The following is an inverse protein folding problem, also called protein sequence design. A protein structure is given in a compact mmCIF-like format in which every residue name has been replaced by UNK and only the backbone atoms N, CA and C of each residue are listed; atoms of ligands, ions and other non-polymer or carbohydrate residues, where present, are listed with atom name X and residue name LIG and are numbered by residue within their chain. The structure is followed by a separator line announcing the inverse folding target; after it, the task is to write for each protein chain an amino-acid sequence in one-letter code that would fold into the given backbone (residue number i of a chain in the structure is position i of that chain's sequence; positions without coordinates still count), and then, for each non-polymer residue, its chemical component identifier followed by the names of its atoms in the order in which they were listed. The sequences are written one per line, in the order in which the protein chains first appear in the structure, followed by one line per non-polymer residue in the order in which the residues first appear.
data_IF_286858180021
#
_entry.id   IF_286858180021
#
_cell.length_a   1.000
_cell.length_b   1.000
_cell.length_c   1.000
_cell.angle_alpha   90.00
_cell.angle_beta   90.00
_cell.angle_gamma   90.00
#
_symmetry.space_group_name_H-M   'P 1'
#
loop_
_entity.id
_entity.type
_entity.pdbx_description
1 polymer ?
#
# COMPACT_ATOMS: atom_id res chain seq x y z
N UNK A 1 -10.70 2.15 -38.11
CA UNK A 1 -12.12 1.93 -36.89
C UNK A 1 -11.63 0.57 -36.34
N UNK A 2 -11.72 1.56 -34.90
CA UNK A 2 -11.18 -0.15 -33.89
C UNK A 2 -12.32 -0.60 -33.46
N UNK A 3 -12.13 -2.08 -34.27
CA UNK A 3 -13.84 -2.96 -33.60
C UNK A 3 -13.83 -2.51 -31.85
N UNK A 4 -15.00 -1.99 -32.24
CA UNK A 4 -15.51 -1.68 -30.46
C UNK A 4 -16.12 -3.26 -29.77
N UNK A 5 -15.87 -3.76 -28.58
CA UNK A 5 -16.26 -4.65 -28.34
C UNK A 5 -17.77 -4.92 -28.61
N UNK A 6 -18.14 -6.12 -28.81
CA UNK A 6 -19.77 -6.25 -29.13
C UNK A 6 -20.80 -5.95 -27.75
N UNK A 7 -20.39 -6.32 -27.08
CA UNK A 7 -21.16 -6.60 -25.43
C UNK A 7 -21.13 -4.74 -24.91
N UNK A 8 -19.92 -3.84 -25.06
CA UNK A 8 -20.17 -2.18 -25.09
C UNK A 8 -21.06 -1.87 -25.91
N UNK A 9 -20.93 -2.36 -27.17
CA UNK A 9 -21.83 -1.60 -27.83
C UNK A 9 -23.39 -1.95 -28.00
N UNK A 10 -23.62 -3.30 -27.31
CA UNK A 10 -25.00 -3.64 -27.02
C UNK A 10 -25.31 -2.91 -25.70
N UNK A 11 -24.53 -2.79 -24.62
CA UNK A 11 -24.63 -1.68 -23.11
C UNK A 11 -25.08 -0.58 -24.23
N UNK A 12 -24.26 0.09 -24.61
CA UNK A 12 -25.00 1.85 -24.60
C UNK A 12 -25.75 1.75 -25.23
N UNK A 13 -26.24 1.31 -26.64
CA UNK A 13 -27.71 0.62 -27.35
C UNK A 13 -28.88 -0.19 -26.96
N UNK A 14 -28.81 -0.78 -25.63
CA UNK A 14 -29.91 -1.82 -25.51
C UNK A 14 -31.25 -0.84 -24.94
N UNK A 15 -30.05 0.54 -24.55
CA UNK A 15 -31.74 1.66 -23.82
C UNK A 15 -32.54 1.79 -25.41
N UNK A 16 -31.85 2.34 -26.02
CA UNK A 16 -32.78 2.67 -27.62
C UNK A 16 -34.05 1.74 -28.06
N UNK A 17 -33.78 0.64 -27.69
CA UNK A 17 -34.56 -0.67 -28.24
C UNK A 17 -35.35 -1.04 -26.73
N UNK A 18 -35.66 -0.22 -25.42
CA UNK A 18 -36.18 -0.33 -24.48
C UNK A 18 -36.16 -1.67 -23.38
N UNK A 19 -34.36 -2.26 -24.56
CA UNK A 19 -34.43 -3.82 -23.65
C UNK A 19 -33.60 -3.39 -22.37
N UNK A 20 -33.28 -4.14 -21.49
CA UNK A 20 -32.75 -4.55 -20.11
C UNK A 20 -31.35 -5.77 -20.25
N UNK A 21 -30.84 -5.32 -19.80
CA UNK A 21 -29.58 -6.54 -19.48
C UNK A 21 -28.88 -6.21 -17.83
N UNK A 22 -28.85 -7.61 -17.20
CA UNK A 22 -28.14 -7.75 -15.64
C UNK A 22 -26.86 -8.51 -15.84
N UNK A 23 -25.79 -7.37 -15.74
CA UNK A 23 -24.77 -8.24 -14.76
C UNK A 23 -24.57 -8.32 -13.13
N UNK A 24 -23.85 -9.97 -13.47
CA UNK A 24 -23.82 -9.87 -11.95
C UNK A 24 -22.40 -10.49 -12.00
N UNK A 25 -21.20 -9.81 -11.32
CA UNK A 25 -19.77 -10.45 -10.98
C UNK A 25 -19.56 -10.62 -9.46
N UNK A 26 -18.70 -11.53 -9.12
CA UNK A 26 -17.95 -11.05 -7.94
C UNK A 26 -17.00 -10.63 -7.29
N UNK A 27 -16.45 -9.93 -8.50
CA UNK A 27 -15.06 -8.67 -8.97
C UNK A 27 -15.70 -7.28 -9.37
N UNK A 28 -16.19 -6.53 -8.64
CA UNK A 28 -16.51 -5.69 -9.57
C UNK A 28 -15.32 -4.68 -10.12
N UNK A 29 -14.37 -4.77 -9.35
CA UNK A 29 -13.27 -4.31 -10.32
C UNK A 29 -12.67 -5.23 -11.41
N UNK A 30 -13.22 -5.93 -12.11
CA UNK A 30 -13.02 -6.27 -12.63
C UNK A 30 -13.65 -6.18 -14.11
N UNK A 31 -14.97 -5.60 -13.99
CA UNK A 31 -15.81 -5.00 -14.71
C UNK A 31 -14.84 -3.48 -15.58
N UNK A 32 -15.08 -3.45 -16.83
CA UNK A 32 -14.63 -2.13 -17.38
C UNK A 32 -15.68 -0.95 -16.84
N UNK A 33 -14.88 0.53 -16.84
CA UNK A 33 -15.15 1.32 -16.70
C UNK A 33 -16.37 2.23 -17.18
N UNK A 34 -17.04 1.74 -18.86
CA UNK A 34 -17.74 1.67 -19.82
C UNK A 34 -19.01 0.79 -19.54
N UNK A 35 -18.72 -0.01 -18.70
CA UNK A 35 -20.06 -0.91 -18.08
C UNK A 35 -20.64 -0.31 -16.70
N UNK A 36 -20.17 0.54 -16.31
CA UNK A 36 -20.04 0.81 -14.80
C UNK A 36 -20.74 2.39 -14.74
N UNK A 37 -20.28 2.78 -15.80
CA UNK A 37 -20.96 4.49 -16.48
C UNK A 37 -22.32 4.31 -17.13
N UNK A 38 -22.41 3.02 -17.66
CA UNK A 38 -23.98 2.70 -18.53
C UNK A 38 -25.15 2.22 -17.72
N UNK A 39 -24.91 1.80 -15.89
CA UNK A 39 -25.51 1.17 -15.65
C UNK A 39 -26.33 2.13 -14.73
N UNK A 40 -28.20 1.87 -14.90
CA UNK A 40 -29.14 2.44 -14.38
C UNK A 40 -28.92 2.48 -13.05
N UNK A 41 -28.89 0.87 -12.65
CA UNK A 41 -29.04 0.32 -11.12
C UNK A 41 -27.70 -0.71 -11.00
N UNK A 42 -27.38 -0.23 -9.71
CA UNK A 42 -26.01 -0.55 -9.13
C UNK A 42 -26.64 -0.94 -8.14
N UNK A 43 -26.43 -2.90 -7.61
CA UNK A 43 -26.57 -3.37 -6.31
C UNK A 43 -24.97 -3.60 -6.11
N UNK A 44 -24.63 -3.33 -5.29
CA UNK A 44 -23.50 -3.51 -4.39
C UNK A 44 -23.85 -4.39 -2.77
N UNK A 45 -23.78 -5.70 -3.38
CA UNK A 45 -23.27 -6.69 -2.04
C UNK A 45 -22.17 -6.78 -1.32
N UNK A 46 -21.88 -7.72 -0.05
CA UNK A 46 -20.85 -7.60 0.50
C UNK A 46 -19.68 -8.26 -0.07
N UNK A 47 -18.59 -7.47 -0.28
CA UNK A 47 -17.37 -7.53 -1.10
C UNK A 47 -15.84 -8.23 0.23
N UNK A 48 -15.41 -9.31 -0.37
CA UNK A 48 -14.17 -9.72 0.68
C UNK A 48 -12.69 -8.87 0.34
N UNK A 49 -12.42 -8.68 -1.19
CA UNK A 49 -11.55 -7.64 -1.62
C UNK A 49 -11.65 -5.97 -1.12
N UNK A 50 -10.58 -5.92 -0.63
CA UNK A 50 -10.22 -4.38 -0.21
C UNK A 50 -10.65 -3.57 -1.63
N UNK A 51 -10.11 -3.98 -2.89
CA UNK A 51 -10.11 -3.60 -4.25
C UNK A 51 -11.54 -3.29 -4.78
N UNK A 52 -12.07 -4.23 -4.09
CA UNK A 52 -13.87 -4.36 -4.68
C UNK A 52 -14.27 -3.63 -4.01
N UNK A 53 -14.10 -3.27 -2.09
CA UNK A 53 -14.85 -2.36 -1.51
C UNK A 53 -14.45 -1.04 -1.94
N UNK A 54 -13.30 -0.91 -2.47
CA UNK A 54 -12.81 0.40 -2.74
C UNK A 54 -13.40 0.81 -4.06
N UNK A 55 -13.78 -0.01 -5.35
CA UNK A 55 -15.03 0.10 -6.02
C UNK A 55 -16.13 0.30 -6.20
N UNK A 56 -16.52 -0.34 -5.41
CA UNK A 56 -17.97 -0.42 -4.87
C UNK A 56 -18.18 1.03 -4.37
N UNK A 57 -17.34 1.44 -2.82
CA UNK A 57 -17.90 2.88 -2.71
C UNK A 57 -17.96 4.20 -3.73
N UNK A 58 -16.97 3.82 -4.54
CA UNK A 58 -16.80 4.66 -5.89
C UNK A 58 -17.79 4.99 -6.65
N UNK A 59 -18.39 3.19 -7.13
CA UNK A 59 -19.60 3.60 -7.93
C UNK A 59 -20.60 3.40 -7.56
N UNK A 60 -20.90 3.79 -6.30
CA UNK A 60 -21.90 3.68 -5.46
C UNK A 60 -22.36 5.44 -4.95
N UNK A 61 -21.06 5.60 -5.14
CA UNK A 61 -21.00 7.15 -4.71
C UNK A 61 -21.29 7.69 -3.27
N UNK A 62 -20.84 6.80 -2.65
CA UNK A 62 -20.97 6.69 -0.95
C UNK A 62 -19.53 7.82 -0.52
N UNK A 63 -19.99 8.51 0.84
CA UNK A 63 -18.88 9.28 1.63
C UNK A 63 -18.25 9.04 2.44
N UNK A 64 -17.16 9.34 3.12
CA UNK A 64 -16.20 8.68 4.16
C UNK A 64 -17.30 8.19 5.25
N UNK A 65 -18.40 8.49 5.81
CA UNK A 65 -18.96 8.19 6.62
C UNK A 65 -20.04 6.76 5.79
N UNK A 66 -20.24 6.66 5.11
CA UNK A 66 -20.92 5.71 4.37
C UNK A 66 -20.06 4.58 3.80
N UNK A 67 -19.05 4.98 3.55
CA UNK A 67 -18.12 4.06 2.93
C UNK A 67 -17.77 2.57 4.39
N UNK A 68 -17.78 3.16 5.56
CA UNK A 68 -17.58 1.91 6.39
C UNK A 68 -18.47 0.87 6.44
N UNK A 69 -19.69 1.12 6.20
CA UNK A 69 -21.01 0.18 6.23
C UNK A 69 -20.79 -0.92 4.87
N UNK A 70 -19.75 -0.61 3.84
CA UNK A 70 -19.64 -1.64 2.87
C UNK A 70 -18.80 -2.75 3.63
N UNK A 71 -17.97 -2.49 4.89
CA UNK A 71 -17.44 -3.20 5.15
C UNK A 71 -18.30 -4.27 5.93
N UNK A 72 -19.13 -3.82 6.77
CA UNK A 72 -20.57 -4.60 7.48
C UNK A 72 -21.65 -5.05 7.06
N UNK A 73 -21.66 -5.16 5.23
CA UNK A 73 -22.75 -6.03 4.77
C UNK A 73 -22.86 -7.75 5.16
N UNK A 74 -23.78 -7.78 5.87
CA UNK A 74 -24.24 -9.16 5.67
C UNK A 74 -24.86 -9.90 4.76
N UNK A 75 -24.42 -11.39 4.81
CA UNK A 75 -25.16 -11.47 3.68
C UNK A 75 -26.98 -11.64 3.62
N UNK A 76 -26.91 -11.69 2.58
CA UNK A 76 -28.53 -10.64 1.84
C UNK A 76 -28.82 -9.41 2.33
N UNK A 77 -27.64 -8.75 2.70
CA UNK A 77 -27.92 -7.12 2.66
C UNK A 77 -27.54 -6.67 1.24
N UNK A 78 -27.42 -5.29 1.05
CA UNK A 78 -26.70 -5.04 0.11
C UNK A 78 -27.37 -3.02 -0.13
N UNK A 79 -26.26 -2.48 -0.85
CA UNK A 79 -26.68 -1.38 -1.55
C UNK A 79 -26.77 -0.53 -2.70
N UNK A 80 -27.96 -0.29 -2.72
CA UNK A 80 -28.85 0.03 -3.84
C UNK A 80 -28.47 1.76 -4.32
N UNK A 81 -28.19 1.72 -5.63
CA UNK A 81 -27.94 3.37 -5.96
C UNK A 81 -28.37 3.26 -7.32
N UNK A 82 -29.86 4.18 -7.72
CA UNK A 82 -30.48 4.07 -8.93
C UNK A 82 -29.70 5.62 -9.55
N UNK A 83 -29.72 6.04 -10.93
CA UNK A 83 -29.71 6.70 -11.82
C UNK A 83 -30.00 7.66 -11.89
N UNK A 84 -31.95 8.19 -10.74
CA UNK A 84 -32.38 8.80 -11.12
C UNK A 84 -33.24 9.16 -9.83
N UNK A 85 -34.37 8.50 -9.69
CA UNK A 85 -35.33 9.01 -9.26
C UNK A 85 -35.20 8.51 -7.42
N UNK A 86 -33.87 7.67 -6.99
CA UNK A 86 -33.69 7.89 -5.56
C UNK A 86 -32.03 8.23 -5.95
N UNK A 87 -31.53 9.44 -5.54
CA UNK A 87 -30.29 10.20 -5.77
C UNK A 87 -29.40 10.06 -4.83
N UNK A 88 -30.00 9.14 -3.80
CA UNK A 88 -28.73 8.86 -2.76
C UNK A 88 -29.15 7.10 -2.76
N UNK A 89 -27.85 6.50 -2.29
CA UNK A 89 -27.67 5.32 -1.95
C UNK A 89 -28.43 4.85 -0.84
N UNK A 90 -29.40 3.62 -1.04
CA UNK A 90 -30.25 3.13 -0.10
C UNK A 90 -29.51 1.57 0.40
N UNK A 91 -29.27 0.80 1.98
CA UNK A 91 -29.02 -0.12 2.34
C UNK A 91 -30.75 -0.65 2.51
N UNK A 92 -30.74 -1.80 1.69
CA UNK A 92 -31.90 -2.79 1.59
C UNK A 92 -31.00 -4.13 1.79
N UNK A 93 -32.22 -4.37 2.53
CA UNK A 93 -32.08 -6.40 2.76
C UNK A 93 -33.18 -7.30 1.69
N UNK A 94 -32.48 -8.21 1.17
CA UNK A 94 -33.03 -9.10 -0.06
C UNK A 94 -33.90 -10.12 0.70
N UNK A 95 -34.93 -10.57 0.55
CA UNK A 95 -35.39 -11.96 0.79
C UNK A 95 -34.67 -13.08 0.27
N UNK A 96 -34.54 -14.03 1.64
CA UNK A 96 -33.97 -15.27 1.13
C UNK A 96 -34.88 -15.94 0.06
N UNK A 97 -34.45 -16.33 -0.97
CA UNK A 97 -34.68 -17.36 -1.97
C UNK A 97 -34.08 -18.48 -2.18
N UNK A 98 -34.61 -19.92 -1.55
CA UNK A 98 -34.33 -20.92 -1.30
C UNK A 98 -33.47 -21.72 -2.95
N UNK A 99 -32.65 -21.69 -3.31
CA UNK A 99 -32.05 -22.02 -4.47
C UNK A 99 -33.10 -23.79 -4.87
N UNK A 100 -33.13 -23.53 -6.03
CA UNK A 100 -33.55 -25.06 -6.56
C UNK A 100 -32.46 -25.89 -6.94
N UNK A 101 -31.87 -26.81 -6.91
CA UNK A 101 -30.35 -27.28 -7.80
C UNK A 101 -31.29 -28.12 -8.51
N UNK A 102 -30.97 -27.20 -9.70
CA UNK A 102 -31.37 -27.33 -10.95
C UNK A 102 -29.93 -28.43 -11.78
N UNK A 103 -30.21 -29.37 -12.20
CA UNK A 103 -28.79 -30.07 -12.67
C UNK A 103 -29.18 -29.48 -14.51
N UNK A 104 -27.73 -29.48 -14.71
CA UNK A 104 -26.91 -29.53 -15.80
C UNK A 104 -27.99 -30.17 -17.03
N UNK A 105 -28.62 -31.20 -16.89
CA UNK A 105 -29.66 -32.06 -17.57
C UNK A 105 -31.07 -31.18 -17.88
N UNK A 106 -31.67 -30.82 -16.32
CA UNK A 106 -32.50 -30.15 -16.35
C UNK A 106 -32.96 -28.32 -17.26
N UNK A 107 -31.32 -28.15 -16.79
CA UNK A 107 -31.36 -26.57 -17.69
C UNK A 107 -31.09 -26.64 -19.15
N UNK A 108 -30.37 -27.67 -19.83
CA UNK A 108 -30.27 -27.72 -21.46
C UNK A 108 -31.85 -28.42 -21.25
N UNK A 109 -32.44 -29.64 -20.75
CA UNK A 109 -34.00 -29.64 -21.60
C UNK A 109 -34.74 -28.31 -21.38
N UNK A 110 -34.87 -27.19 -20.35
CA UNK A 110 -35.65 -26.17 -19.89
C UNK A 110 -34.97 -25.06 -21.02
N UNK A 111 -34.07 -24.61 -21.06
CA UNK A 111 -33.38 -23.90 -22.73
C UNK A 111 -33.95 -24.74 -23.87
N UNK A 112 -33.56 -26.19 -24.05
CA UNK A 112 -34.19 -26.56 -25.62
C UNK A 112 -35.71 -26.64 -25.90
N UNK A 113 -36.42 -26.69 -24.50
CA UNK A 113 -38.17 -25.64 -24.75
C UNK A 113 -38.28 -24.58 -25.43
N UNK A 114 -37.30 -23.43 -24.70
CA UNK A 114 -37.28 -22.06 -25.16
C UNK A 114 -37.41 -21.72 -26.68
N UNK A 115 -38.02 -21.33 -27.58
CA UNK A 115 -37.89 -21.55 -28.56
C UNK A 115 -37.04 -20.37 -29.55
N UNK A 116 -36.48 -19.61 -28.22
CA UNK A 116 -36.16 -17.80 -28.55
C UNK A 116 -34.28 -18.74 -28.01
N UNK A 117 -33.80 -19.24 -27.15
CA UNK A 117 -33.03 -19.87 -26.82
C UNK A 117 -32.45 -20.87 -28.07
N UNK A 118 -33.15 -21.61 -28.11
CA UNK A 118 -32.62 -22.86 -29.12
C UNK A 118 -32.36 -21.97 -30.38
N UNK A 119 -33.17 -21.11 -30.79
CA UNK A 119 -32.84 -19.51 -32.15
C UNK A 119 -31.46 -19.21 -31.40
N UNK A 120 -31.37 -18.84 -31.06
CA UNK A 120 -29.43 -18.07 -30.41
C UNK A 120 -28.59 -19.21 -30.59
N UNK A 121 -28.76 -20.48 -30.04
CA UNK A 121 -27.60 -21.25 -29.61
C UNK A 121 -27.75 -22.26 -31.07
N UNK A 122 -28.68 -22.48 -31.97
CA UNK A 122 -28.35 -23.03 -33.36
C UNK A 122 -27.68 -21.82 -34.39
N UNK A 123 -27.14 -20.57 -34.03
CA UNK A 123 -26.37 -20.10 -34.34
C UNK A 123 -24.96 -19.97 -34.60
N UNK A 124 -24.91 -20.61 -33.44
CA UNK A 124 -23.50 -20.78 -32.93
C UNK A 124 -23.10 -22.14 -33.24
N UNK A 125 -21.43 -21.91 -33.71
CA UNK A 125 -20.99 -22.62 -34.30
C UNK A 125 -20.28 -23.30 -33.56
N UNK A 126 -19.90 -24.26 -33.17
CA UNK A 126 -18.71 -25.00 -32.36
C UNK A 126 -18.03 -25.23 -32.59
N UNK A 127 -16.99 -24.38 -32.43
CA UNK A 127 -15.40 -24.30 -32.92
C UNK A 127 -14.96 -25.27 -32.24
N UNK A 128 -14.49 -26.99 -32.52
CA UNK A 128 -14.14 -28.16 -31.92
C UNK A 128 -12.57 -27.42 -31.89
N UNK A 129 -11.90 -26.82 -30.57
CA UNK A 129 -10.52 -26.36 -30.50
C UNK A 129 -9.20 -27.28 -30.52
N UNK A 130 -9.67 -28.64 -30.80
CA UNK A 130 -8.59 -30.03 -30.90
C UNK A 130 -8.02 -30.33 -31.63
N UNK A 131 -9.04 -30.21 -33.02
CA UNK A 131 -8.67 -31.08 -34.23
C UNK A 131 -8.05 -30.30 -35.75
N UNK A 132 -7.00 -29.41 -35.78
CA UNK A 132 -6.60 -28.58 -36.85
C UNK A 132 -5.25 -28.87 -37.11
N UNK A 133 -3.95 -29.69 -37.65
CA UNK A 133 -2.61 -29.30 -38.21
C UNK A 133 -2.17 -28.54 -38.89
N UNK A 134 -3.41 -27.99 -39.38
CA UNK A 134 -2.75 -27.16 -40.86
C UNK A 134 -3.41 -25.15 -40.75
N UNK A 135 -2.86 -25.13 -39.89
CA UNK A 135 -3.16 -23.15 -39.90
C UNK A 135 -1.88 -23.29 -39.96
N UNK A 136 -0.94 -22.77 -40.91
CA UNK A 136 -0.24 -22.04 -41.87
C UNK A 136 -0.31 -20.96 -40.94
N UNK A 137 0.63 -20.15 -40.50
CA UNK A 137 0.37 -18.73 -40.52
C UNK A 137 0.38 -17.62 -41.47
N UNK A 138 -0.80 -17.01 -41.88
CA UNK A 138 -1.05 -15.90 -42.43
C UNK A 138 -0.09 -15.45 -42.64
N UNK A 139 0.72 -14.99 -44.34
CA UNK A 139 1.65 -13.85 -44.17
C UNK A 139 0.99 -12.75 -43.93
N UNK A 140 1.60 -11.64 -43.26
CA UNK A 140 1.25 -10.19 -43.23
C UNK A 140 -0.22 -9.81 -42.88
N UNK A 141 -0.74 -10.10 -41.31
CA UNK A 141 -1.85 -9.13 -40.83
C UNK A 141 -0.79 -7.43 -40.50
N UNK A 142 -1.02 -6.78 -41.52
CA UNK A 142 -1.05 -5.43 -40.86
C UNK A 142 -1.22 -5.06 -39.34
N UNK A 143 -0.16 -5.12 -38.45
CA UNK A 143 -0.14 -4.81 -37.26
C UNK A 143 -0.61 -3.46 -37.21
N UNK A 144 -2.56 -3.27 -37.05
CA UNK A 144 -3.07 -2.31 -36.86
C UNK A 144 -2.78 -1.77 -35.60
N UNK A 145 -2.06 -0.85 -35.31
CA UNK A 145 -1.73 0.31 -34.05
C UNK A 145 -3.39 0.77 -33.96
N UNK A 146 -3.96 0.15 -33.48
CA UNK A 146 -5.25 1.07 -32.39
C UNK A 146 -3.98 1.87 -31.49
N UNK A 147 -4.27 2.94 -31.73
CA UNK A 147 -3.90 4.09 -30.98
C UNK A 147 -4.94 4.24 -29.35
N UNK A 148 -4.97 3.37 -28.72
CA UNK A 148 -5.31 2.72 -27.70
C UNK A 148 -3.89 4.55 -26.96
N UNK A 149 -4.49 5.21 -26.03
CA UNK A 149 -3.46 5.76 -25.31
C UNK A 149 -2.84 4.57 -24.41
N UNK A 150 -1.79 4.07 -24.99
CA UNK A 150 -1.16 3.09 -24.54
C UNK A 150 -1.08 2.93 -23.23
N UNK A 151 -1.55 3.10 -21.88
CA UNK A 151 -0.95 2.89 -20.79
C UNK A 151 0.03 1.84 -21.26
N UNK A 152 1.25 2.38 -20.86
CA UNK A 152 2.64 1.36 -20.90
C UNK A 152 2.45 0.49 -19.68
N UNK A 153 3.28 -0.61 -19.80
CA UNK A 153 3.56 -1.51 -18.87
C UNK A 153 3.99 -0.85 -17.54
N UNK A 154 4.55 0.17 -17.68
CA UNK A 154 5.29 1.13 -16.98
C UNK A 154 4.17 1.71 -16.09
N UNK A 155 2.76 2.33 -16.75
CA UNK A 155 1.73 3.02 -16.21
C UNK A 155 0.96 2.07 -15.24
N UNK A 156 0.83 0.53 -15.73
CA UNK A 156 -0.07 -0.90 -15.01
C UNK A 156 0.95 -0.90 -13.71
N UNK A 157 2.36 -0.68 -13.91
CA UNK A 157 3.20 -1.09 -12.45
C UNK A 157 3.41 -0.27 -11.77
N UNK A 158 3.20 1.36 -12.01
CA UNK A 158 2.81 1.88 -11.61
C UNK A 158 1.88 2.34 -10.71
N UNK A 159 1.07 2.14 -11.34
CA UNK A 159 -0.71 1.78 -10.24
C UNK A 159 -0.67 0.76 -9.55
N UNK A 160 -0.09 -0.53 -9.61
CA UNK A 160 0.14 -1.50 -8.76
C UNK A 160 1.19 -1.23 -7.94
N UNK A 161 2.37 0.21 -7.96
CA UNK A 161 2.96 0.38 -7.11
C UNK A 161 2.28 1.01 -5.70
N UNK A 162 1.39 2.08 -6.53
CA UNK A 162 0.90 2.72 -5.20
C UNK A 162 0.15 2.76 -4.03
N UNK A 163 -0.77 1.05 -4.38
CA UNK A 163 -1.06 0.50 -2.59
C UNK A 163 -0.06 0.20 -2.02
N UNK A 164 1.35 -0.56 -2.76
CA UNK A 164 2.75 -0.31 -1.74
C UNK A 164 3.31 0.70 -1.36
N UNK A 165 3.17 1.96 -2.35
CA UNK A 165 3.56 3.24 -1.65
C UNK A 165 2.93 3.67 -0.47
N UNK A 166 1.89 3.15 -0.52
CA UNK A 166 0.98 3.97 0.65
C UNK A 166 0.68 3.39 1.44
N UNK A 167 1.04 1.93 1.80
CA UNK A 167 1.56 1.10 2.94
C UNK A 167 2.74 1.76 3.44
N UNK A 168 3.74 1.64 2.97
CA UNK A 168 5.32 2.14 3.33
C UNK A 168 4.93 3.40 3.66
N UNK A 169 3.98 4.27 3.24
CA UNK A 169 4.03 6.00 4.06
C UNK A 169 3.01 5.04 5.23
N UNK A 170 2.19 4.56 5.88
CA UNK A 170 1.29 4.73 6.76
C UNK A 170 2.03 3.60 7.72
N UNK A 171 2.97 2.20 7.41
CA UNK A 171 3.32 1.20 8.19
C UNK A 171 4.84 1.36 7.69
N UNK A 172 6.08 2.40 8.10
CA UNK A 172 7.31 2.05 7.43
C UNK A 172 8.02 1.86 8.40
N UNK A 173 7.78 0.89 9.03
CA UNK A 173 8.44 0.47 10.28
C UNK A 173 8.25 -0.89 10.02
N UNK A 174 7.50 -1.53 8.92
CA UNK A 174 7.53 -2.60 8.46
C UNK A 174 8.21 -3.18 7.15
N UNK A 175 8.88 -4.46 7.70
CA UNK A 175 9.87 -5.12 6.47
C UNK A 175 9.46 -6.05 5.51
N UNK A 176 10.37 -6.08 4.33
CA UNK A 176 9.79 -5.92 2.86
C UNK A 176 8.81 -6.89 2.62
N UNK A 177 10.03 -8.39 3.48
CA UNK A 177 9.21 -9.96 3.43
C UNK A 177 8.04 -9.75 4.30
N UNK A 178 7.23 -9.13 5.20
CA UNK A 178 5.93 -8.78 6.01
C UNK A 178 5.25 -8.58 5.20
N UNK A 179 5.89 -7.39 4.84
CA UNK A 179 5.03 -6.49 4.06
C UNK A 179 4.52 -7.60 2.37
N UNK A 180 5.36 -7.81 2.16
CA UNK A 180 4.99 -8.78 1.01
C UNK A 180 3.58 -9.65 1.47
N UNK A 181 3.72 -10.45 2.66
CA UNK A 181 3.11 -11.66 2.86
C UNK A 181 1.66 -11.07 3.41
N UNK A 182 2.11 -9.97 4.15
CA UNK A 182 0.15 -8.98 4.38
C UNK A 182 -0.63 -8.79 2.96
N UNK A 183 0.16 -8.56 1.88
CA UNK A 183 -0.25 -8.18 0.31
C UNK A 183 -0.69 -9.49 -0.16
N UNK A 184 -0.25 -10.88 0.29
CA UNK A 184 -0.37 -11.83 -0.48
C UNK A 184 0.19 -12.60 -1.52
N UNK A 185 1.14 -11.55 -1.63
CA UNK A 185 2.18 -11.50 -2.85
C UNK A 185 3.10 -12.70 -2.34
N UNK A 186 3.41 -13.54 -3.49
CA UNK A 186 4.71 -14.82 -3.46
C UNK A 186 5.73 -13.55 -3.38
N UNK A 187 7.07 -14.54 -3.25
CA UNK A 187 8.44 -13.29 -3.24
C UNK A 187 8.76 -13.07 -4.67
N UNK A 188 8.43 -13.69 -5.62
CA UNK A 188 9.12 -13.14 -7.40
C UNK A 188 7.77 -11.30 -7.76
N UNK A 189 6.42 -11.90 -7.07
CA UNK A 189 6.05 -10.57 -7.12
C UNK A 189 5.90 -9.61 -6.20
N UNK A 190 6.37 -9.66 -5.37
CA UNK A 190 6.78 -8.49 -4.40
C UNK A 190 8.10 -8.09 -4.78
N UNK A 191 8.68 -8.70 -5.10
CA UNK A 191 10.32 -8.31 -5.64
C UNK A 191 10.09 -7.60 -6.95
N UNK A 192 9.52 -7.35 -7.70
CA UNK A 192 9.17 -7.34 -9.09
C UNK A 192 8.52 -5.42 -8.64
N UNK A 193 7.51 -5.68 -7.94
CA UNK A 193 6.91 -4.50 -7.31
C UNK A 193 8.02 -3.58 -6.45
N UNK A 194 8.92 -4.09 -5.53
CA UNK A 194 9.70 -3.25 -4.99
C UNK A 194 10.82 -2.98 -6.34
N UNK A 195 11.43 -3.63 -6.73
CA UNK A 195 12.63 -3.44 -7.94
C UNK A 195 11.88 -2.05 -9.14
N UNK A 196 10.41 -2.18 -9.21
CA UNK A 196 10.24 -0.75 -9.80
C UNK A 196 9.85 0.29 -9.10
N UNK A 197 10.14 0.45 -7.64
CA UNK A 197 9.83 1.73 -6.84
C UNK A 197 10.85 1.96 -6.85
N UNK A 198 12.14 1.28 -6.77
CA UNK A 198 13.18 1.26 -6.64
C UNK A 198 13.70 2.30 -7.88
N UNK A 199 13.77 1.80 -8.62
CA UNK A 199 14.03 1.63 -10.16
C UNK A 199 13.73 3.53 -10.48
N UNK A 200 12.15 3.53 -10.24
CA UNK A 200 11.39 4.79 -10.46
C UNK A 200 11.80 6.21 -9.67
N UNK A 201 12.80 5.55 -8.00
CA UNK A 201 13.31 6.41 -6.94
C UNK A 201 12.13 6.96 -6.29
N UNK A 202 11.15 5.94 -6.04
CA UNK A 202 9.92 6.80 -4.97
C UNK A 202 10.55 6.41 -3.52
N UNK A 203 11.32 5.84 -3.60
CA UNK A 203 11.60 5.01 -2.17
C UNK A 203 13.30 5.11 -2.22
N UNK A 204 13.46 5.24 -0.84
CA UNK A 204 14.77 5.15 0.06
C UNK A 204 14.36 3.35 0.25
N UNK A 205 15.95 2.72 0.11
CA UNK A 205 15.71 1.37 1.07
C UNK A 205 16.98 1.54 1.95
N UNK A 206 16.52 1.17 3.22
CA UNK A 206 16.88 1.13 4.18
C UNK A 206 17.26 -0.60 4.92
N UNK A 207 18.85 -0.83 5.15
CA UNK A 207 18.90 -2.19 5.60
C UNK A 207 19.39 -1.60 6.88
N UNK A 208 18.92 -2.54 8.17
CA UNK A 208 19.16 -2.07 9.19
C UNK A 208 19.07 -3.73 9.98
N UNK A 209 20.08 -4.39 10.99
CA UNK A 209 20.12 -5.26 12.03
C UNK A 209 19.37 -5.05 12.99
N UNK A 210 17.88 -5.34 13.51
CA UNK A 210 17.60 -5.12 14.65
C UNK A 210 17.23 -6.15 16.06
N UNK A 211 18.22 -7.27 15.08
CA UNK A 211 17.91 -8.39 16.02
C UNK A 211 19.71 -8.72 17.01
N UNK A 212 20.57 -7.72 16.73
CA UNK A 212 21.94 -7.78 17.35
C UNK A 212 22.72 -9.07 17.16
N UNK A 213 22.28 -10.07 16.44
CA UNK A 213 23.39 -11.38 16.22
C UNK A 213 22.55 -12.42 15.28
N UNK A 214 21.39 -13.05 15.64
CA UNK A 214 21.20 -13.94 15.09
C UNK A 214 19.92 -13.43 13.82
N UNK A 215 20.08 -12.97 13.09
CA UNK A 215 19.22 -12.52 11.78
C UNK A 215 19.48 -11.89 10.63
N UNK A 216 19.30 -12.22 9.84
CA UNK A 216 19.51 -11.07 8.41
C UNK A 216 19.44 -9.89 8.38
N UNK A 217 20.12 -8.86 7.99
CA UNK A 217 19.87 -7.37 7.85
C UNK A 217 18.39 -7.41 7.15
N UNK A 218 17.01 -6.64 7.89
CA UNK A 218 16.19 -6.20 7.43
C UNK A 218 16.06 -5.39 6.16
N UNK A 219 15.40 -5.32 4.93
CA UNK A 219 14.68 -4.06 4.61
C UNK A 219 13.88 -3.54 4.46
N UNK A 220 13.97 -2.07 4.65
CA UNK A 220 12.88 -1.78 5.02
C UNK A 220 13.02 -0.45 4.15
N UNK A 221 11.70 0.06 3.59
CA UNK A 221 11.49 0.90 2.77
C UNK A 221 11.12 2.75 2.94
N UNK A 222 11.63 3.19 2.56
CA UNK A 222 11.02 4.86 3.04
C UNK A 222 10.68 5.92 1.76
N UNK A 223 9.40 7.01 1.81
CA UNK A 223 9.00 7.51 0.70
C UNK A 223 10.45 9.16 1.34
N UNK A 224 10.96 9.51 0.75
CA UNK A 224 12.21 10.45 0.61
C UNK A 224 11.98 11.75 -0.07
N UNK A 225 11.66 10.56 -1.22
CA UNK A 225 11.76 11.50 -2.74
C UNK A 225 10.37 12.42 -2.92
N UNK A 226 10.22 13.20 -2.84
CA UNK A 226 8.94 14.08 -3.61
C UNK A 226 8.17 13.38 -4.59
N UNK A 227 8.73 12.82 -5.51
CA UNK A 227 8.14 11.76 -6.18
C UNK A 227 7.31 10.56 -5.80
N UNK A 228 7.78 10.20 -4.81
CA UNK A 228 7.33 9.47 -3.81
C UNK A 228 5.85 9.56 -3.42
N UNK A 229 6.02 10.75 -2.98
CA UNK A 229 5.06 11.43 -2.25
C UNK A 229 3.47 11.86 -3.19
N UNK A 230 3.73 12.51 -4.05
CA UNK A 230 3.12 12.94 -5.43
C UNK A 230 2.76 11.85 -5.95
N UNK A 231 3.18 10.25 -6.20
CA UNK A 231 2.52 9.23 -6.63
C UNK A 231 1.38 8.72 -5.61
N UNK A 232 1.07 9.30 -4.52
CA UNK A 232 0.24 8.75 -3.16
C UNK A 232 -0.63 10.24 -3.09
N UNK A 233 -0.08 11.51 -3.58
CA UNK A 233 -1.35 12.36 -3.39
C UNK A 233 -0.94 12.74 -1.77
N UNK A 234 -0.07 12.81 -1.37
CA UNK A 234 0.54 12.97 -0.03
C UNK A 234 1.55 14.33 -0.36
N UNK A 235 1.52 15.16 1.28
CA UNK A 235 2.54 15.93 1.67
C UNK A 235 3.92 15.70 2.03
N UNK A 236 5.59 15.62 1.43
CA UNK A 236 6.45 15.80 2.18
C UNK A 236 6.24 15.76 3.58
N UNK A 237 6.87 15.55 4.55
CA UNK A 237 7.08 16.26 5.94
C UNK A 237 8.61 17.03 5.91
N UNK A 238 8.24 18.50 6.48
CA UNK A 238 8.98 19.48 6.91
C UNK A 238 9.93 19.17 7.13
N UNK A 239 11.20 18.64 6.44
CA UNK A 239 12.44 18.56 6.82
C UNK A 239 13.23 19.69 7.17
N UNK A 240 13.86 19.58 8.35
CA UNK A 240 15.11 20.12 8.75
C UNK A 240 16.35 19.76 8.00
N UNK A 241 17.53 20.40 7.07
CA UNK A 241 17.55 19.85 5.85
C UNK A 241 19.27 19.31 6.15
N UNK A 242 19.40 18.41 5.17
CA UNK A 242 20.64 17.46 5.24
C UNK A 242 21.06 16.01 5.79
N UNK A 243 19.22 16.00 6.08
CA UNK A 243 19.20 15.07 6.91
C UNK A 243 18.99 13.85 5.84
N UNK A 244 19.74 12.61 5.84
CA UNK A 244 19.93 10.98 4.82
C UNK A 244 18.66 9.85 5.33
N UNK A 245 18.55 9.88 4.16
CA UNK A 245 17.33 8.29 4.34
C UNK A 245 16.93 7.85 5.94
N UNK A 246 18.64 7.06 6.17
CA UNK A 246 18.72 6.18 6.82
C UNK A 246 18.20 6.70 8.61
N UNK A 247 18.76 8.47 8.64
CA UNK A 247 18.69 9.14 9.73
C UNK A 247 17.23 9.57 10.07
N UNK A 248 16.59 9.81 8.74
CA UNK A 248 15.07 10.49 8.71
C UNK A 248 14.12 8.74 9.29
N UNK A 249 14.40 7.76 8.88
CA UNK A 249 14.00 6.09 9.43
C UNK A 249 14.10 6.22 10.58
N UNK A 250 15.19 6.22 11.19
CA UNK A 250 15.72 6.20 12.52
C UNK A 250 15.09 7.11 13.18
N UNK A 251 14.93 8.35 13.17
CA UNK A 251 13.69 9.39 14.00
C UNK A 251 12.43 8.82 14.87
N UNK A 252 12.05 8.50 12.78
CA UNK A 252 10.49 7.95 13.52
C UNK A 252 10.27 6.55 13.75
N UNK A 253 11.75 5.61 13.16
CA UNK A 253 11.56 4.71 14.11
C UNK A 253 11.54 4.50 15.51
N UNK A 254 12.44 4.82 16.01
CA UNK A 254 12.51 5.23 17.44
C UNK A 254 11.83 5.87 18.20
N UNK A 255 11.39 6.77 17.57
CA UNK A 255 9.92 8.06 18.14
C UNK A 255 8.81 6.69 18.65
N UNK A 256 8.72 5.67 17.15
CA UNK A 256 7.43 5.43 17.10
C UNK A 256 7.45 4.03 18.47
N UNK A 257 8.54 3.19 18.39
CA UNK A 257 8.69 2.02 19.36
C UNK A 257 9.10 2.85 20.51
N UNK A 258 10.23 3.79 21.02
CA UNK A 258 10.50 3.82 22.18
C UNK A 258 9.81 4.05 23.33
N UNK A 259 8.58 5.03 22.51
CA UNK A 259 7.32 4.91 23.53
C UNK A 259 6.47 3.49 24.12
N UNK A 260 6.57 2.62 23.07
CA UNK A 260 6.08 1.07 24.02
C UNK A 260 7.48 0.91 25.00
N UNK A 261 8.64 1.38 25.04
CA UNK A 261 9.42 1.36 26.42
C UNK A 261 9.71 2.04 27.31
N UNK A 262 8.84 2.71 27.81
CA UNK A 262 8.77 3.63 28.70
C UNK A 262 9.45 5.18 28.96
N UNK A 263 9.70 5.61 27.22
CA UNK A 263 9.92 6.66 26.64
C UNK A 263 8.27 7.63 26.74
N UNK A 264 8.48 8.89 27.27
CA UNK A 264 7.30 9.46 27.00
C UNK A 264 7.55 11.00 26.79
N UNK A 265 6.63 11.75 25.94
CA UNK A 265 6.84 12.99 25.28
C UNK A 265 7.86 13.01 24.37
N UNK A 266 8.42 12.11 23.30
CA UNK A 266 9.24 11.84 22.45
C UNK A 266 9.39 13.04 21.48
N UNK A 267 9.72 13.91 20.92
CA UNK A 267 9.36 14.92 19.92
C UNK A 267 10.72 14.64 19.34
N UNK A 268 10.53 15.27 17.95
CA UNK A 268 11.67 15.37 16.47
C UNK A 268 12.63 16.27 16.44
N UNK A 269 13.33 16.84 16.41
CA UNK A 269 13.84 17.77 15.82
C UNK A 269 13.28 19.12 16.83
N UNK A 270 13.74 18.57 18.17
CA UNK A 270 13.42 19.67 19.63
C UNK A 270 14.61 20.24 19.26
N UNK A 271 13.93 21.71 19.25
CA UNK A 271 15.02 23.00 19.66
C UNK A 271 14.84 22.98 21.47
N UNK A 272 16.15 22.62 22.09
CA UNK A 272 16.50 23.52 23.35
C UNK A 272 17.41 24.07 23.58
N UNK A 273 17.30 24.98 24.55
CA UNK A 273 18.29 25.93 24.52
C UNK A 273 19.00 26.72 23.06
N UNK A 274 18.38 27.16 22.08
CA UNK A 274 19.08 27.21 20.85
C UNK A 274 20.26 26.08 19.93
N UNK A 275 19.62 24.49 20.45
CA UNK A 275 20.06 23.89 19.58
C UNK A 275 19.03 22.37 19.22
N UNK A 276 18.73 22.17 18.33
CA UNK A 276 18.19 21.08 18.07
C UNK A 276 18.70 19.47 18.25
N UNK A 277 17.73 18.88 18.80
CA UNK A 277 17.96 17.23 19.38
C UNK A 277 17.69 16.70 18.36
N UNK A 278 17.73 15.32 17.52
CA UNK A 278 17.10 14.74 17.02
C UNK A 278 15.60 14.09 17.58
N UNK A 279 15.68 13.16 18.74
CA UNK A 279 15.36 12.98 19.65
C UNK A 279 14.89 13.49 21.00
N UNK A 280 14.21 13.95 21.56
CA UNK A 280 13.99 14.59 22.58
C UNK A 280 12.95 13.78 23.39
N UNK A 281 12.78 13.44 24.93
CA UNK A 281 11.54 13.10 25.75
C UNK A 281 12.10 13.12 27.24
N UNK A 282 11.36 11.86 27.89
CA UNK A 282 11.79 11.77 29.40
C UNK A 282 11.64 10.05 29.04
N UNK A 283 12.65 9.65 30.39
CA UNK A 283 12.53 7.89 30.20
C UNK A 283 12.07 8.18 31.92
N UNK A 284 11.39 7.39 32.64
CA UNK A 284 10.87 7.86 34.13
C UNK A 284 10.70 9.46 33.94
N UNK A 285 11.30 10.05 34.94
CA UNK A 285 11.04 11.65 35.31
C UNK A 285 12.78 12.22 34.83
N UNK A 286 13.41 11.46 34.29
CA UNK A 286 14.82 11.74 33.25
C UNK A 286 14.83 12.16 32.07
N UNK A 287 15.70 13.89 31.90
CA UNK A 287 15.22 14.34 30.41
C UNK A 287 16.34 14.11 29.29
N UNK A 288 16.02 12.74 28.71
CA UNK A 288 16.83 12.26 27.92
C UNK A 288 16.75 13.10 26.45
N UNK A 289 17.92 12.94 25.61
CA UNK A 289 17.95 13.81 24.66
C UNK A 289 18.74 12.22 24.04
N UNK A 290 18.55 11.74 22.47
CA UNK A 290 18.58 11.08 21.40
C UNK A 290 19.36 11.52 20.34
N UNK A 291 20.85 11.44 20.14
CA UNK A 291 21.32 12.03 18.98
C UNK A 291 21.27 10.57 17.69
N UNK A 292 21.29 10.53 16.72
CA UNK A 292 21.03 9.64 15.77
C UNK A 292 22.54 9.85 14.56
N UNK A 293 23.49 9.05 15.09
CA UNK A 293 25.11 8.97 14.15
C UNK A 293 24.81 7.73 13.17
N UNK A 294 24.70 8.03 12.06
CA UNK A 294 24.25 7.20 10.81
C UNK A 294 26.02 7.31 10.12
N UNK A 295 26.70 8.22 10.19
CA UNK A 295 28.27 8.06 9.78
C UNK A 295 28.87 8.44 10.36
N UNK A 296 30.58 8.54 10.48
CA UNK A 296 31.57 8.63 10.90
C UNK A 296 32.01 10.23 10.74
N UNK A 297 32.27 10.62 9.82
CA UNK A 297 32.31 12.65 10.11
C UNK A 297 31.33 13.21 9.51
N UNK A 298 31.03 14.75 10.51
CA UNK A 298 32.11 15.49 10.56
C UNK A 298 31.51 16.83 11.07
N UNK A 299 30.23 17.20 12.10
CA UNK A 299 30.08 18.14 12.30
C UNK A 299 29.16 18.07 13.63
N UNK A 300 28.90 16.83 13.84
CA UNK A 300 27.62 17.17 14.69
C UNK A 300 28.23 16.76 16.28
N UNK A 301 29.30 16.44 15.90
CA UNK A 301 30.45 15.67 17.58
C UNK A 301 30.22 17.39 18.20
N UNK A 302 30.32 18.70 17.52
CA UNK A 302 31.18 19.53 18.16
C UNK A 302 29.41 20.45 19.42
N UNK A 303 28.62 20.13 19.20
CA UNK A 303 27.31 20.38 20.17
C UNK A 303 27.27 19.33 21.40
N UNK A 304 27.88 18.57 21.53
CA UNK A 304 27.53 17.62 23.34
C UNK A 304 28.03 18.46 24.10
N UNK A 305 28.85 19.16 24.38
CA UNK A 305 29.10 19.86 25.67
C UNK A 305 28.23 20.66 25.75
N UNK A 306 27.06 21.15 25.02
CA UNK A 306 26.37 22.47 25.32
C UNK A 306 25.12 22.15 25.27
N UNK A 307 24.59 20.43 25.46
CA UNK A 307 23.48 19.72 25.86
C UNK A 307 23.20 19.18 27.01
N UNK A 308 24.89 18.79 27.51
CA UNK A 308 25.29 18.59 29.20
C UNK A 308 23.83 18.88 30.48
N UNK A 309 23.91 20.75 29.86
CA UNK A 309 23.22 21.41 30.60
C UNK A 309 21.45 21.34 30.31
N UNK A 310 21.07 20.71 29.38
CA UNK A 310 19.44 20.25 29.28
C UNK A 310 19.40 19.05 29.60
N UNK A 311 19.88 18.43 29.23
CA UNK A 311 19.82 16.42 29.06
C UNK A 311 20.30 15.78 30.62
N UNK A 312 19.42 15.36 31.40
CA UNK A 312 19.86 14.78 32.43
C UNK A 312 20.99 13.60 31.98
N UNK A 313 20.76 12.88 30.76
CA UNK A 313 21.42 11.53 29.94
C UNK A 313 21.12 12.20 28.49
N UNK A 314 22.57 11.94 27.55
CA UNK A 314 22.70 11.95 26.22
C UNK A 314 22.98 10.49 25.75
N UNK A 315 21.79 9.86 24.81
CA UNK A 315 22.30 9.08 24.18
C UNK A 315 22.66 8.95 22.81
N UNK A 316 23.90 9.02 22.53
CA UNK A 316 24.08 8.51 20.74
C UNK A 316 23.95 7.76 20.11
N UNK A 317 23.18 7.16 19.37
CA UNK A 317 22.42 5.38 18.97
C UNK A 317 22.97 5.58 17.53
N UNK A 318 23.72 4.32 16.96
CA UNK A 318 24.35 4.01 15.71
C UNK A 318 23.56 2.95 15.06
N UNK A 319 23.71 2.63 14.00
CA UNK A 319 22.43 1.90 13.22
C UNK A 319 23.28 0.32 13.62
N UNK A 320 24.63 0.44 13.60
CA UNK A 320 25.30 -0.91 13.35
C UNK A 320 26.33 -0.79 14.17
N UNK A 321 27.24 -1.86 15.20
CA UNK A 321 28.14 -1.83 15.85
C UNK A 321 29.40 -1.64 15.23
N UNK A 322 29.83 -1.66 13.80
CA UNK A 322 30.78 -1.09 13.04
C UNK A 322 31.09 0.85 13.61
N UNK A 323 29.56 1.05 13.29
CA UNK A 323 30.08 2.55 13.40
C UNK A 323 29.84 2.81 14.62
N UNK A 324 29.35 2.17 16.01
CA UNK A 324 29.45 2.36 17.43
C UNK A 324 30.97 2.39 17.45
N UNK A 325 31.83 1.47 17.24
CA UNK A 325 33.23 1.21 17.66
C UNK A 325 33.93 2.49 16.85
N UNK A 326 33.68 2.80 15.73
CA UNK A 326 34.44 3.70 15.34
C UNK A 326 33.93 5.19 16.07
N UNK A 327 32.29 5.60 16.27
CA UNK A 327 32.05 6.89 17.31
C UNK A 327 33.06 6.57 18.28
N UNK A 328 32.93 5.33 19.09
CA UNK A 328 33.78 5.43 20.43
C UNK A 328 35.26 5.92 20.37
N UNK A 329 35.66 5.55 19.53
CA UNK A 329 37.30 5.38 19.21
C UNK A 329 37.23 6.95 19.12
N UNK A 330 36.40 7.93 18.38
CA UNK A 330 36.69 8.98 18.28
C UNK A 330 36.23 10.31 19.47
N UNK A 331 34.98 9.74 20.08
CA UNK A 331 34.60 10.26 21.28
C UNK A 331 35.56 10.02 22.77
N UNK A 332 36.19 8.86 23.24
CA UNK A 332 37.66 8.78 23.80
C UNK A 332 39.04 9.84 23.28
N UNK A 333 38.67 10.28 22.33
CA UNK A 333 40.01 11.11 21.85
C UNK A 333 39.40 12.94 21.98
N UNK A 334 37.97 12.70 21.84
CA UNK A 334 37.81 14.74 22.07
C UNK A 334 37.00 14.98 23.64
N UNK A 335 36.72 13.75 24.09
CA UNK A 335 35.63 14.21 25.27
C UNK A 335 36.40 13.38 26.39
N UNK A 336 35.98 14.06 27.19
CA UNK A 336 36.11 13.03 28.94
C UNK A 336 35.16 12.77 28.97
N UNK A 337 35.33 11.07 30.15
CA UNK A 337 34.42 10.11 30.25
C UNK A 337 33.13 11.26 30.91
N UNK A 338 32.33 11.21 30.59
CA UNK A 338 31.00 12.37 31.21
C UNK A 338 30.05 10.47 31.27
N UNK A 339 29.28 10.66 32.94
CA UNK A 339 28.47 9.77 33.07
C UNK A 339 27.03 10.08 32.29
N UNK A 340 26.50 11.47 32.06
CA UNK A 340 25.60 11.78 31.05
C UNK A 340 25.83 11.41 29.82
N UNK A 341 26.78 10.82 29.36
CA UNK A 341 26.65 10.77 27.94
C UNK A 341 26.76 8.87 27.35
N UNK A 342 25.47 8.01 27.04
CA UNK A 342 25.58 6.77 26.92
C UNK A 342 26.09 6.71 25.38
N UNK A 343 26.74 5.87 24.54
CA UNK A 343 26.44 5.35 23.37
C UNK A 343 26.10 3.78 22.78
N UNK A 344 24.93 3.89 22.08
CA UNK A 344 24.77 2.05 21.93
C UNK A 344 24.15 2.09 19.89
N UNK A 345 24.54 1.00 20.13
CA UNK A 345 23.39 0.63 18.64
C UNK A 345 22.15 0.64 18.92
N UNK A 346 21.41 1.17 17.69
CA UNK A 346 19.33 1.26 17.93
C UNK A 346 18.98 -0.11 18.50
N UNK A 347 19.37 -1.51 17.95
CA UNK A 347 18.79 -2.31 18.99
C UNK A 347 19.07 -2.33 20.27
N UNK A 348 20.19 -2.03 20.72
CA UNK A 348 20.54 -2.14 22.40
C UNK A 348 19.45 -1.52 22.75
N UNK A 349 19.38 0.01 22.23
CA UNK A 349 18.11 1.25 22.69
C UNK A 349 16.86 0.76 22.73
N UNK A 350 16.16 -0.03 21.89
CA UNK A 350 15.08 -0.52 21.62
C UNK A 350 15.02 -1.93 22.60
N UNK A 351 15.86 -2.46 22.88
CA UNK A 351 15.37 -3.88 23.65
C UNK A 351 15.69 -3.52 25.49
N UNK A 352 16.90 -3.17 25.40
CA UNK A 352 17.36 -2.89 26.82
C UNK A 352 17.57 -1.27 26.97
N UNK A 353 16.48 -0.64 27.34
CA UNK A 353 17.18 1.05 27.14
C UNK A 353 17.45 1.16 28.51
N UNK A 354 16.75 0.36 29.68
CA UNK A 354 17.27 0.74 31.49
C UNK A 354 18.86 -0.05 31.32
N UNK A 355 19.39 -0.39 30.30
CA UNK A 355 20.92 -0.68 31.05
C UNK A 355 21.46 -0.13 30.17
N UNK A 356 21.17 0.72 29.26
CA UNK A 356 21.86 2.15 28.85
C UNK A 356 21.58 3.43 29.74
N UNK A 357 20.32 3.61 30.43
CA UNK A 357 20.26 4.74 31.20
C UNK A 357 20.85 4.94 32.39
N UNK A 358 20.98 3.90 33.06
CA UNK A 358 21.33 2.98 34.51
C UNK A 358 22.76 3.47 34.04
#
# INVERSE_FOLDING_TARGET
MSQESYIISCIRRLREYGEGMVLADQCISTIKDVVKSNVYTLIGMSQIGQKDRREMISVLGLNSNQAQMVNFLDVGQGIIRLGGRYPFPQLIAFPFVKPENISEKKLDEANAKDPRVRDLLSRVISVNVFEHPHLKPLPGIPQYTVNKESESKKDKMFEKSKDMLLDIFNRFDVASTVRAKDFGLSASAADKIFKFIEQEQLVDIIRLNLTGGRGGTSKFYVITNPKGYEAISKTPPKRSGGTGAMHFFLERYLKKHLSEKGFSCLEIEKNIGGKRIDLFGKYNELKIGIEICVSTMKSEFINFQKDQDKCEIVIITTPDKKTKTKLDSELIKKIEPNKKLKTCVVHELLNHPEKIIT
#
